data_IF_263285263595
#
_entry.id   IF_263285263595
#
_cell.length_a   1.000
_cell.length_b   1.000
_cell.length_c   1.000
_cell.angle_alpha   90.00
_cell.angle_beta   90.00
_cell.angle_gamma   90.00
#
_symmetry.space_group_name_H-M   'P 1'
#
loop_
_entity.id
_entity.type
_entity.pdbx_description
1 polymer ?
#
# COMPACT_ATOMS: atom_id res chain seq x y z
N UNK A 1 -19.66 46.55 -2.76
CA UNK A 1 -19.84 45.04 -2.91
C UNK A 1 -19.22 44.25 -3.82
N UNK A 2 -18.22 43.62 -3.46
CA UNK A 2 -17.66 42.59 -3.91
C UNK A 2 -17.99 41.55 -4.65
N UNK A 3 -18.98 41.44 -6.02
CA UNK A 3 -19.20 40.20 -6.43
C UNK A 3 -18.54 38.89 -6.44
N UNK A 4 -19.04 37.73 -5.66
CA UNK A 4 -18.29 36.17 -5.13
C UNK A 4 -18.30 35.60 -6.67
N UNK A 5 -18.54 36.07 -7.50
CA UNK A 5 -18.95 35.06 -8.91
C UNK A 5 -17.37 34.51 -9.30
N UNK A 6 -16.71 35.36 -9.25
CA UNK A 6 -15.30 34.74 -10.03
C UNK A 6 -14.52 33.82 -9.42
N UNK A 7 -14.90 33.32 -7.91
CA UNK A 7 -14.07 31.65 -7.61
C UNK A 7 -15.05 30.75 -7.90
N UNK A 8 -16.29 30.45 -7.62
CA UNK A 8 -17.46 29.73 -8.53
C UNK A 8 -17.32 29.17 -9.94
N UNK A 9 -16.73 30.16 -10.85
CA UNK A 9 -16.60 29.98 -12.15
C UNK A 9 -15.59 29.69 -12.44
N UNK A 10 -14.43 29.49 -12.04
CA UNK A 10 -12.94 29.39 -11.59
C UNK A 10 -13.23 27.95 -11.20
N UNK A 11 -13.20 27.83 -10.18
CA UNK A 11 -13.56 26.04 -9.50
C UNK A 11 -14.42 24.87 -10.48
N UNK A 12 -15.61 25.37 -11.25
CA UNK A 12 -16.18 24.57 -11.98
C UNK A 12 -15.40 24.21 -13.64
N UNK A 13 -14.54 25.45 -13.91
CA UNK A 13 -13.88 25.21 -15.12
C UNK A 13 -12.63 24.12 -14.94
N UNK A 14 -12.11 24.81 -13.32
CA UNK A 14 -11.24 23.18 -13.24
C UNK A 14 -11.01 22.23 -13.25
N UNK A 15 -12.81 21.88 -12.49
CA UNK A 15 -13.18 20.31 -12.06
C UNK A 15 -13.55 20.02 -13.46
N UNK A 16 -13.81 21.07 -14.36
CA UNK A 16 -14.21 20.32 -16.03
C UNK A 16 -13.23 19.70 -16.77
N UNK A 17 -11.93 20.64 -16.88
CA UNK A 17 -10.72 20.43 -17.27
C UNK A 17 -9.92 19.24 -16.69
N UNK A 18 -10.18 18.57 -15.32
CA UNK A 18 -9.83 17.15 -14.93
C UNK A 18 -10.31 16.11 -15.02
N UNK A 19 -11.92 16.25 -15.71
CA UNK A 19 -12.99 15.66 -15.80
C UNK A 19 -12.94 14.73 -17.05
N UNK A 20 -12.07 15.28 -18.17
CA UNK A 20 -11.77 14.90 -18.88
C UNK A 20 -10.50 13.84 -18.92
N UNK A 21 -10.03 13.48 -17.77
CA UNK A 21 -8.84 12.23 -17.28
C UNK A 21 -9.39 10.75 -17.06
N UNK A 22 -10.95 11.22 -16.79
CA UNK A 22 -12.02 10.32 -16.03
C UNK A 22 -12.86 9.31 -16.95
N UNK A 23 -12.46 8.27 -17.12
CA UNK A 23 -13.42 7.32 -18.21
C UNK A 23 -14.61 6.50 -16.70
N UNK A 24 -15.65 6.69 -17.13
CA UNK A 24 -16.89 6.20 -16.59
C UNK A 24 -17.07 4.85 -17.51
N UNK A 25 -17.76 3.81 -17.17
CA UNK A 25 -17.67 2.74 -17.79
C UNK A 25 -19.28 2.27 -17.62
N UNK A 26 -20.29 2.07 -18.89
CA UNK A 26 -21.61 2.14 -18.60
C UNK A 26 -22.02 0.60 -18.32
N UNK A 27 -21.42 -0.47 -18.30
CA UNK A 27 -21.21 -2.09 -18.21
C UNK A 27 -21.40 -2.08 -16.65
N UNK A 28 -20.40 -1.56 -15.68
CA UNK A 28 -20.30 -1.72 -14.55
C UNK A 28 -20.22 -0.71 -13.40
N UNK A 29 -20.54 0.81 -13.94
CA UNK A 29 -20.20 1.74 -13.46
C UNK A 29 -18.40 2.23 -12.77
N UNK A 30 -17.89 1.18 -13.47
CA UNK A 30 -16.41 1.35 -12.86
C UNK A 30 -15.74 2.74 -13.57
N UNK A 31 -15.20 3.56 -12.68
CA UNK A 31 -14.42 4.85 -12.96
C UNK A 31 -12.93 4.64 -13.35
N UNK A 32 -12.70 4.98 -14.13
CA UNK A 32 -10.93 4.56 -14.50
C UNK A 32 -10.00 6.26 -14.57
N UNK A 33 -9.23 6.36 -14.30
CA UNK A 33 -8.17 7.42 -14.61
C UNK A 33 -7.50 7.21 -16.02
N UNK A 34 -7.09 8.49 -16.54
CA UNK A 34 -6.78 8.01 -17.73
C UNK A 34 -5.36 8.43 -17.30
N UNK A 35 -4.21 7.78 -17.48
CA UNK A 35 -2.56 8.27 -17.28
C UNK A 35 -1.89 8.79 -18.62
N UNK A 36 -2.03 9.88 -19.27
CA UNK A 36 -1.08 10.43 -20.34
C UNK A 36 0.18 10.64 -19.94
N UNK A 37 1.06 9.36 -20.17
CA UNK A 37 2.42 9.45 -20.42
C UNK A 37 3.53 10.27 -20.92
N UNK A 38 4.06 11.59 -20.58
CA UNK A 38 4.77 12.18 -21.88
C UNK A 38 6.18 11.21 -22.13
N UNK A 39 6.54 10.09 -21.03
CA UNK A 39 7.52 9.88 -20.61
C UNK A 39 8.30 8.71 -22.04
N UNK A 40 7.46 8.02 -22.17
CA UNK A 40 7.47 7.37 -23.79
C UNK A 40 7.54 7.41 -24.82
N UNK A 41 8.44 8.78 -25.58
CA UNK A 41 8.34 9.26 -26.78
C UNK A 41 9.14 8.58 -27.45
N UNK A 42 10.43 7.29 -26.87
CA UNK A 42 11.34 6.79 -27.53
C UNK A 42 10.76 5.38 -28.52
N UNK A 43 9.23 4.87 -28.35
CA UNK A 43 9.06 3.78 -28.95
C UNK A 43 7.60 4.36 -29.13
N UNK A 44 7.23 4.39 -29.70
CA UNK A 44 6.12 5.13 -31.19
C UNK A 44 4.55 4.43 -31.07
N UNK A 45 4.02 4.43 -29.39
CA UNK A 45 3.06 4.25 -28.74
C UNK A 45 2.66 5.33 -27.69
N UNK A 46 1.90 6.52 -27.62
CA UNK A 46 1.45 6.61 -26.76
C UNK A 46 0.53 5.38 -25.66
N UNK A 47 0.54 4.91 -25.39
CA UNK A 47 0.31 3.69 -24.58
C UNK A 47 -0.63 4.07 -23.34
N UNK A 48 -2.03 4.92 -24.09
CA UNK A 48 -3.16 5.48 -22.65
C UNK A 48 -2.85 4.19 -22.05
N UNK A 49 -2.76 4.44 -20.54
CA UNK A 49 -2.89 3.40 -19.18
C UNK A 49 -4.30 4.19 -18.32
N UNK A 50 -4.92 3.04 -18.12
CA UNK A 50 -5.79 3.25 -17.09
C UNK A 50 -5.66 2.46 -16.01
N UNK A 51 -6.20 3.49 -15.01
CA UNK A 51 -5.58 3.18 -13.13
C UNK A 51 -7.00 3.25 -12.96
N UNK A 52 -7.64 2.47 -11.75
CA UNK A 52 -9.05 2.24 -11.44
C UNK A 52 -9.08 3.04 -10.15
N UNK A 53 -10.04 4.14 -10.33
CA UNK A 53 -10.17 4.83 -9.18
C UNK A 53 -10.62 4.10 -8.32
N UNK A 54 -10.37 4.69 -6.84
CA UNK A 54 -10.75 3.91 -5.44
C UNK A 54 -11.42 4.81 -4.74
N UNK A 55 -12.57 4.35 -4.36
CA UNK A 55 -13.38 5.83 -3.44
C UNK A 55 -12.74 5.67 -2.43
N UNK A 56 -12.45 6.97 -1.65
CA UNK A 56 -12.07 7.06 0.06
C UNK A 56 -12.38 5.67 0.77
N UNK A 57 -13.47 5.24 0.84
CA UNK A 57 -13.71 4.50 1.66
C UNK A 57 -13.37 3.01 1.36
N UNK A 58 -12.74 2.89 0.31
CA UNK A 58 -12.36 1.50 -0.18
C UNK A 58 -10.54 1.34 -0.14
N UNK A 59 -9.99 2.61 0.39
CA UNK A 59 -8.58 3.03 0.37
C UNK A 59 -8.24 1.99 1.17
N UNK A 60 -8.01 1.30 2.27
CA UNK A 60 -7.97 1.04 3.43
C UNK A 60 -8.09 -0.49 2.98
N UNK A 61 -9.69 -0.97 2.60
CA UNK A 61 -9.60 -2.60 1.90
C UNK A 61 -8.24 -2.67 0.65
N UNK A 62 -7.97 -1.72 0.07
CA UNK A 62 -6.85 -2.16 -0.97
C UNK A 62 -5.58 -2.36 -0.58
N UNK A 63 -5.24 -1.42 0.60
CA UNK A 63 -4.51 -1.24 1.26
C UNK A 63 -3.55 -2.57 1.88
N UNK A 64 -4.69 -2.98 2.72
CA UNK A 64 -4.97 -4.51 3.31
C UNK A 64 -4.24 -5.81 2.40
N UNK A 65 -4.99 -5.63 1.43
CA UNK A 65 -4.91 -6.60 0.82
C UNK A 65 -3.54 -6.62 -0.64
N UNK A 66 -2.70 -5.95 -0.10
CA UNK A 66 -1.64 -5.81 -1.19
C UNK A 66 -0.70 -7.02 -1.10
N UNK A 67 -0.35 -7.94 -1.33
CA UNK A 67 0.21 -8.93 -1.38
C UNK A 67 2.22 -8.32 -0.87
N UNK A 68 2.25 -7.31 -1.74
CA UNK A 68 3.41 -7.00 -0.90
C UNK A 68 4.15 -5.72 0.00
N UNK A 69 2.95 -5.77 0.63
CA UNK A 69 3.19 -5.45 2.60
C UNK A 69 3.90 -5.64 2.96
N UNK A 70 4.67 -6.56 2.79
CA UNK A 70 5.72 -7.62 4.12
C UNK A 70 7.03 -7.40 3.56
N UNK A 71 7.34 -7.12 2.57
CA UNK A 71 9.39 -6.83 2.51
C UNK A 71 9.80 -5.56 2.36
N UNK A 72 10.40 -5.16 3.49
CA UNK A 72 11.43 -3.74 3.67
C UNK A 72 11.29 -2.45 3.52
N UNK A 73 11.38 -1.93 5.08
CA UNK A 73 11.59 -0.58 5.40
C UNK A 73 11.51 0.48 4.35
N UNK A 74 12.31 1.36 3.86
CA UNK A 74 11.68 2.62 2.79
C UNK A 74 11.89 2.00 1.27
N UNK A 75 12.47 0.36 1.06
CA UNK A 75 12.18 0.08 -0.04
C UNK A 75 10.85 -0.63 -0.57
N UNK A 76 10.20 -1.20 0.73
CA UNK A 76 8.76 -1.56 0.70
C UNK A 76 7.41 -0.23 0.38
N UNK A 77 8.23 1.16 0.68
CA UNK A 77 7.07 2.04 0.24
C UNK A 77 7.17 2.65 -0.68
N UNK A 78 8.37 3.17 -1.75
CA UNK A 78 8.59 3.19 -3.12
C UNK A 78 7.65 1.59 -3.79
N UNK A 79 7.80 0.82 -3.61
CA UNK A 79 7.49 -0.61 -4.32
C UNK A 79 5.87 -0.46 -4.40
N UNK A 80 5.60 -0.52 -2.97
CA UNK A 80 4.30 -0.44 -2.91
C UNK A 80 3.66 0.60 -3.45
N UNK A 81 3.71 1.33 -3.59
CA UNK A 81 3.24 3.16 -4.19
C UNK A 81 3.36 2.90 -5.87
N UNK A 82 4.86 2.14 -6.35
CA UNK A 82 5.25 1.85 -7.81
C UNK A 82 3.78 1.22 -8.45
N UNK A 83 3.56 0.29 -7.54
CA UNK A 83 2.70 -1.03 -7.91
C UNK A 83 1.38 -0.62 -7.36
N UNK A 84 0.96 0.22 -6.70
CA UNK A 84 -0.26 0.97 -6.62
C UNK A 84 -0.73 1.88 -7.42
N UNK A 85 0.37 2.86 -7.97
CA UNK A 85 0.13 3.47 -9.68
C UNK A 85 0.64 3.23 -10.66
N UNK A 86 0.57 1.66 -10.65
CA UNK A 86 0.40 0.19 -11.39
C UNK A 86 -1.48 0.34 -12.06
N UNK A 87 -1.92 0.38 -10.83
CA UNK A 87 -3.65 -0.38 -11.10
C UNK A 87 -4.07 0.69 -10.28
N UNK A 88 -3.91 1.18 -9.70
CA UNK A 88 -5.06 2.64 -8.89
C UNK A 88 -4.51 3.94 -8.83
N UNK A 89 -5.56 5.06 -8.75
CA UNK A 89 -5.32 5.59 -8.58
C UNK A 89 -6.69 6.68 -7.50
N UNK A 90 -5.78 7.37 -6.36
CA UNK A 90 -6.98 8.02 -6.00
C UNK A 90 -5.76 9.33 -5.42
N UNK A 91 -6.52 10.43 -4.72
CA UNK A 91 -5.87 11.95 -4.23
C UNK A 91 -5.17 11.20 -3.18
N UNK A 92 -4.13 11.31 -3.32
CA UNK A 92 -3.21 11.22 -1.61
C UNK A 92 -2.62 9.61 -1.48
N UNK A 93 -2.76 8.94 -2.76
CA UNK A 93 -2.11 7.42 -3.11
C UNK A 93 -0.56 7.13 -2.15
N UNK A 94 0.37 8.29 -2.60
CA UNK A 94 1.50 8.33 -1.95
C UNK A 94 1.28 8.38 -0.50
N UNK A 95 0.62 9.58 0.37
CA UNK A 95 1.05 9.38 1.31
C UNK A 95 0.10 8.10 2.39
N UNK A 96 -0.83 8.16 1.61
CA UNK A 96 -1.50 6.69 2.67
C UNK A 96 -0.62 5.33 2.24
N UNK A 97 0.13 5.58 1.49
CA UNK A 97 0.79 3.94 1.59
C UNK A 97 1.79 4.08 2.22
N UNK A 98 2.51 5.43 2.89
CA UNK A 98 3.64 5.76 3.38
C UNK A 98 3.04 5.80 5.00
N UNK A 99 1.87 6.46 4.71
CA UNK A 99 1.08 6.68 6.65
C UNK A 99 0.91 4.89 6.94
N UNK A 100 0.16 4.01 6.30
CA UNK A 100 -0.10 2.41 5.90
C UNK A 100 1.07 1.45 6.35
N UNK A 101 2.50 1.47 5.65
CA UNK A 101 3.84 0.73 5.95
C UNK A 101 4.31 1.31 7.61
N UNK A 102 4.12 2.55 7.75
CA UNK A 102 5.10 2.98 8.80
C UNK A 102 4.28 2.55 10.14
N UNK A 103 2.63 2.00 10.19
CA UNK A 103 1.99 1.76 10.95
C UNK A 103 2.28 0.30 11.18
N UNK A 104 2.17 -0.42 9.93
CA UNK A 104 2.75 -2.05 9.45
C UNK A 104 3.67 -2.14 10.29
N UNK A 105 5.31 -1.46 10.12
CA UNK A 105 6.22 -1.14 10.97
C UNK A 105 6.71 -1.12 12.26
N UNK A 106 5.41 -0.21 12.91
CA UNK A 106 5.24 -0.09 14.36
C UNK A 106 4.63 -1.10 15.29
N UNK A 107 3.57 -1.84 14.14
CA UNK A 107 2.75 -3.06 14.82
C UNK A 107 3.92 -4.17 14.82
N UNK A 108 4.82 -4.20 13.59
CA UNK A 108 5.97 -5.44 14.12
C UNK A 108 6.51 -5.44 14.99
N UNK A 109 7.38 -3.69 15.35
CA UNK A 109 8.29 -3.42 16.27
C UNK A 109 7.67 -3.82 17.27
N UNK A 110 6.46 -3.52 17.71
CA UNK A 110 5.83 -3.36 18.98
C UNK A 110 5.63 -5.23 19.33
N UNK A 111 5.16 -5.90 18.43
CA UNK A 111 5.73 -7.71 18.62
C UNK A 111 7.11 -7.93 18.54
N UNK A 112 8.04 -7.41 17.85
CA UNK A 112 9.33 -7.75 18.17
C UNK A 112 10.11 -7.14 19.51
N UNK A 113 9.51 -6.16 19.65
CA UNK A 113 10.51 -4.90 21.17
C UNK A 113 9.85 -5.65 22.22
N UNK A 114 9.16 -6.76 22.48
CA UNK A 114 9.30 -7.92 23.74
C UNK A 114 7.82 -7.14 24.66
N UNK A 115 7.19 -6.15 24.51
CA UNK A 115 6.18 -5.95 25.28
C UNK A 115 5.04 -7.03 25.90
N UNK A 116 5.34 -8.26 25.75
CA UNK A 116 4.55 -9.21 25.61
C UNK A 116 4.54 -9.48 27.34
N UNK A 117 4.06 -8.63 28.50
CA UNK A 117 4.23 -9.31 29.63
C UNK A 117 3.39 -10.35 29.98
N UNK A 118 4.18 -11.17 30.47
CA UNK A 118 2.71 -12.06 31.36
C UNK A 118 2.52 -11.89 32.42
N UNK A 119 1.12 -11.92 32.71
CA UNK A 119 0.40 -11.68 33.66
C UNK A 119 -0.02 -12.80 34.76
N UNK A 120 0.38 -13.85 34.06
CA UNK A 120 -0.17 -15.07 34.47
C UNK A 120 1.32 -16.51 34.03
N UNK A 121 1.60 -17.21 35.06
CA UNK A 121 2.49 -18.05 34.73
C UNK A 121 1.79 -19.12 33.44
N UNK A 122 2.40 -19.59 32.73
CA UNK A 122 2.21 -19.79 31.34
C UNK A 122 1.64 -19.40 30.14
N UNK A 123 1.23 -17.93 30.76
CA UNK A 123 0.08 -17.28 29.59
C UNK A 123 1.20 -17.10 28.52
N UNK A 124 2.28 -16.84 28.28
CA UNK A 124 3.12 -16.95 27.13
C UNK A 124 4.34 -17.69 26.87
N UNK A 125 4.40 -18.99 25.99
CA UNK A 125 5.61 -19.58 25.90
C UNK A 125 6.21 -19.28 24.36
N UNK A 126 8.00 -18.81 24.87
CA UNK A 126 8.76 -18.83 23.39
C UNK A 126 9.27 -19.93 22.82
N UNK A 127 9.29 -20.46 21.56
CA UNK A 127 9.56 -21.72 21.09
C UNK A 127 10.59 -21.40 20.13
N UNK A 128 11.84 -21.91 20.37
CA UNK A 128 12.78 -22.17 19.23
C UNK A 128 13.74 -22.84 18.65
N UNK A 129 14.25 -23.05 17.76
CA UNK A 129 14.76 -24.39 17.54
C UNK A 129 16.43 -23.92 17.24
N UNK A 130 17.39 -24.89 17.78
CA UNK A 130 19.20 -24.60 17.39
C UNK A 130 19.10 -25.00 16.21
N UNK A 131 19.34 -25.05 15.32
CA UNK A 131 19.79 -26.18 13.56
C UNK A 131 20.41 -25.18 12.93
N UNK A 132 21.43 -25.74 12.15
CA UNK A 132 22.29 -27.44 12.41
C UNK A 132 22.85 -27.53 13.51
N UNK A 133 22.58 -28.77 14.67
CA UNK A 133 24.01 -29.12 15.13
C UNK A 133 24.71 -30.58 15.12
N UNK A 134 25.12 -30.44 15.84
CA UNK A 134 26.45 -31.70 15.42
C UNK A 134 25.41 -32.92 16.00
N UNK A 135 25.63 -33.78 14.94
CA UNK A 135 24.23 -35.14 15.59
C UNK A 135 25.07 -36.06 16.72
N UNK A 136 24.39 -36.02 17.19
CA UNK A 136 24.48 -36.55 18.66
C UNK A 136 24.33 -38.05 18.19
N UNK A 137 24.83 -38.86 19.61
CA UNK A 137 24.95 -40.30 19.84
C UNK A 137 23.59 -40.87 19.23
N UNK A 138 22.24 -40.81 19.66
CA UNK A 138 21.42 -40.66 19.23
C UNK A 138 20.56 -40.50 18.02
N UNK A 139 21.16 -39.58 17.13
CA UNK A 139 20.81 -38.78 15.56
C UNK A 139 20.42 -38.17 15.69
N UNK A 140 19.82 -36.97 16.49
CA UNK A 140 19.26 -35.62 16.87
C UNK A 140 20.59 -34.79 16.36
N UNK A 141 20.34 -33.58 15.91
CA UNK A 141 20.59 -32.65 15.37
C UNK A 141 20.00 -31.08 15.36
N UNK A 142 19.31 -31.33 16.54
CA UNK A 142 18.27 -30.13 16.84
C UNK A 142 17.94 -29.97 18.14
N UNK A 143 17.76 -29.19 19.05
CA UNK A 143 17.40 -28.38 19.95
C UNK A 143 16.47 -27.68 20.20
N UNK A 144 15.51 -27.74 20.94
CA UNK A 144 13.80 -27.28 21.14
C UNK A 144 14.24 -26.53 22.33
N UNK A 145 14.14 -25.14 22.40
CA UNK A 145 14.29 -24.59 23.98
C UNK A 145 12.42 -23.86 23.72
N UNK A 146 12.39 -23.43 25.10
CA UNK A 146 10.67 -22.87 25.65
C UNK A 146 11.21 -22.36 26.93
#
# INVERSE_FOLDING_TARGET
>A
MTKPESSVTRAARDAWKNAERFLLTDDNNVLYYMHSSPRIQQDNQEKLRLELVVPTTMIQEVLQNNPDSLEGGHQGVVRTYQLGEQYYYWFGLYADVDKHLKQEQISTKRILSGNILAERPFQIVFMDFVIPLLKSRQGNTALLLF
#
